data_IF_138154431548
#
_entry.id   IF_138154431548
#
_cell.length_a   1.000
_cell.length_b   1.000
_cell.length_c   1.000
_cell.angle_alpha   90.00
_cell.angle_beta   90.00
_cell.angle_gamma   90.00
#
_symmetry.space_group_name_H-M   'P 1'
#
loop_
_entity.id
_entity.type
_entity.pdbx_description
1 polymer ?
#
# COMPACT_ATOMS: atom_id res chain seq x y z
N UNK A 1 5.23 5.72 27.85
CA UNK A 1 4.21 6.30 27.73
C UNK A 1 2.80 5.63 27.63
N UNK A 2 2.14 6.17 27.55
CA UNK A 2 0.59 5.75 27.51
C UNK A 2 -0.41 6.60 26.47
N UNK A 3 -0.83 5.23 25.62
CA UNK A 3 -1.21 5.56 24.32
C UNK A 3 -2.41 5.48 24.20
N UNK A 4 -3.40 6.14 23.45
CA UNK A 4 -4.49 6.03 23.10
C UNK A 4 -4.43 6.04 21.68
N UNK A 5 -4.80 4.98 20.95
CA UNK A 5 -5.25 4.73 19.52
C UNK A 5 -6.63 4.80 19.03
N UNK A 6 -6.94 5.71 18.64
CA UNK A 6 -8.54 5.73 17.52
C UNK A 6 -8.47 5.92 16.56
N UNK A 7 -9.31 5.00 16.01
CA UNK A 7 -9.34 3.47 14.75
C UNK A 7 -8.14 2.65 14.33
N UNK A 8 -7.45 1.85 15.99
CA UNK A 8 -7.03 1.75 15.87
C UNK A 8 -6.82 -0.15 15.14
N UNK A 9 -8.10 -0.42 14.56
CA UNK A 9 -8.20 -1.73 13.50
C UNK A 9 -8.00 -1.57 12.26
N UNK A 10 -7.87 0.15 11.75
CA UNK A 10 -6.97 0.90 10.58
C UNK A 10 -6.06 -0.11 9.82
N UNK A 11 -5.40 -0.65 9.14
CA UNK A 11 -4.33 -1.53 8.41
C UNK A 11 -3.19 -0.61 8.53
N UNK A 12 -3.39 0.77 8.85
CA UNK A 12 -1.90 1.86 9.21
C UNK A 12 -2.11 2.06 10.55
N UNK A 13 -3.06 1.99 10.83
CA UNK A 13 -2.78 1.85 12.23
C UNK A 13 -2.43 0.63 13.64
N UNK A 14 -3.05 0.02 13.21
CA UNK A 14 -3.00 -1.58 13.83
C UNK A 14 -1.58 -2.28 13.90
N UNK A 15 -0.67 -1.98 12.98
CA UNK A 15 0.87 -1.88 13.09
C UNK A 15 1.74 -0.89 13.58
N UNK A 16 1.33 0.02 13.82
CA UNK A 16 1.71 1.11 14.51
C UNK A 16 1.52 0.96 16.32
N UNK A 17 0.47 0.88 16.37
CA UNK A 17 0.12 0.33 18.05
C UNK A 17 0.60 -1.00 18.56
N UNK A 18 0.84 -1.82 17.58
CA UNK A 18 1.76 -3.20 17.80
C UNK A 18 3.31 -2.64 18.57
N UNK A 19 3.98 -1.78 17.72
CA UNK A 19 5.26 -1.20 16.95
C UNK A 19 5.17 -0.44 18.50
N UNK A 20 4.50 0.25 19.06
CA UNK A 20 4.19 0.81 20.37
C UNK A 20 4.26 -0.22 21.63
N UNK A 21 3.54 -1.22 21.63
CA UNK A 21 3.45 -2.04 22.71
C UNK A 21 4.77 -2.86 22.70
N UNK A 22 5.09 -3.61 21.12
CA UNK A 22 6.67 -4.00 21.36
C UNK A 22 8.05 -3.09 21.86
N UNK A 23 7.51 -1.86 21.87
CA UNK A 23 8.73 -1.13 22.73
C UNK A 23 8.68 -0.76 23.86
N UNK A 24 7.74 -1.17 24.49
CA UNK A 24 7.55 -1.53 25.99
C UNK A 24 5.95 -0.28 26.53
N UNK A 25 5.67 0.25 25.44
CA UNK A 25 4.41 1.47 26.04
C UNK A 25 3.26 0.88 26.44
N UNK A 26 2.42 1.33 27.18
CA UNK A 26 1.09 0.74 27.39
C UNK A 26 0.27 1.64 26.23
N UNK A 27 -0.73 0.76 26.00
CA UNK A 27 -1.05 0.76 24.35
C UNK A 27 -2.77 0.25 24.58
N UNK A 28 -3.63 1.41 24.60
CA UNK A 28 -4.90 1.51 24.35
C UNK A 28 -6.16 2.32 23.74
N UNK A 29 -6.57 1.29 22.50
CA UNK A 29 -7.31 2.09 21.54
C UNK A 29 -8.94 1.61 21.36
N UNK A 30 -9.52 1.93 20.33
CA UNK A 30 -10.83 2.12 19.93
C UNK A 30 -10.93 2.00 18.45
N UNK A 31 -12.07 1.66 17.94
CA UNK A 31 -12.44 1.29 16.42
C UNK A 31 -13.84 0.96 16.84
N UNK A 32 -14.90 1.75 15.73
CA UNK A 32 -15.67 1.91 15.47
C UNK A 32 -16.63 0.17 14.74
N UNK A 33 -15.36 -0.04 14.11
CA UNK A 33 -15.49 -1.57 13.65
C UNK A 33 -15.93 -2.41 14.76
N UNK A 34 -15.19 -2.03 15.98
CA UNK A 34 -15.30 -3.48 17.37
C UNK A 34 -16.52 -3.03 18.15
N UNK A 35 -16.91 -1.79 18.48
CA UNK A 35 -18.31 -1.37 18.70
C UNK A 35 -19.60 -2.15 17.87
N UNK A 36 -19.10 -2.12 16.81
CA UNK A 36 -20.42 -2.98 15.61
C UNK A 36 -19.93 -4.74 15.75
N UNK A 37 -19.38 -5.26 16.20
CA UNK A 37 -19.19 -6.56 16.23
C UNK A 37 -18.00 -7.00 14.91
N UNK A 38 -17.71 -6.05 14.61
CA UNK A 38 -16.80 -6.57 13.45
C UNK A 38 -15.24 -6.44 13.61
N UNK A 39 -14.07 -7.11 12.60
CA UNK A 39 -12.97 -6.98 12.74
C UNK A 39 -12.67 -7.71 14.00
N UNK A 40 -13.14 -8.97 14.40
CA UNK A 40 -13.26 -9.99 15.59
C UNK A 40 -11.74 -10.28 15.58
N UNK A 41 -10.99 -10.49 14.39
CA UNK A 41 -9.35 -11.62 14.29
C UNK A 41 -8.66 -10.01 14.47
N UNK A 42 -8.49 -9.11 14.14
CA UNK A 42 -8.13 -8.13 14.23
C UNK A 42 -7.99 -7.52 15.90
N UNK A 43 -9.05 -7.71 16.45
CA UNK A 43 -9.05 -7.56 17.87
C UNK A 43 -8.85 -8.31 18.74
N UNK A 44 -8.95 -9.89 18.67
CA UNK A 44 -7.91 -10.61 19.52
C UNK A 44 -6.75 -10.76 19.10
N UNK A 45 -6.04 -10.59 17.91
CA UNK A 45 -4.73 -9.81 17.78
C UNK A 45 -4.10 -9.13 18.71
N UNK A 46 -4.86 -7.76 18.55
CA UNK A 46 -4.53 -6.45 19.94
C UNK A 46 -4.30 -6.80 20.96
N UNK A 47 -5.62 -7.68 21.44
CA UNK A 47 -5.39 -8.13 22.42
C UNK A 47 -4.64 -9.56 23.16
N UNK A 48 -4.09 -10.34 21.97
CA UNK A 48 -3.31 -11.18 22.51
C UNK A 48 -1.43 -10.70 22.84
N UNK A 49 -1.44 -9.24 22.06
CA UNK A 49 -0.43 -8.46 22.66
C UNK A 49 -0.48 -7.82 23.60
N UNK A 50 -1.74 -7.77 24.78
CA UNK A 50 -1.88 -7.18 25.63
C UNK A 50 -2.09 -6.07 25.28
N UNK A 51 -2.40 -5.30 24.18
CA UNK A 51 -3.25 -3.80 23.82
C UNK A 51 -4.80 -4.08 24.75
N UNK A 52 -5.30 -2.89 25.34
CA UNK A 52 -6.57 -2.83 25.76
C UNK A 52 -7.91 -2.27 24.67
N UNK A 53 -8.53 -2.69 24.56
CA UNK A 53 -9.70 -2.33 23.55
C UNK A 53 -10.57 -1.53 23.90
N UNK A 54 -11.26 -0.39 23.76
CA UNK A 54 -11.86 0.28 24.63
C UNK A 54 -12.98 0.68 23.49
N UNK A 55 -14.30 1.28 24.11
CA UNK A 55 -15.15 2.02 23.51
C UNK A 55 -14.39 3.11 22.66
N UNK A 56 -14.99 3.65 21.49
CA UNK A 56 -15.14 4.48 20.99
C UNK A 56 -16.00 6.04 21.11
N UNK A 57 -16.47 5.72 22.36
CA UNK A 57 -17.26 7.11 22.83
C UNK A 57 -16.56 7.98 23.45
N UNK A 58 -15.24 8.02 23.56
CA UNK A 58 -14.58 9.33 24.56
C UNK A 58 -14.25 8.86 25.82
N UNK A 59 -15.10 7.83 26.77
CA UNK A 59 -14.89 7.63 28.22
C UNK A 59 -13.70 6.84 28.31
N UNK A 60 -12.98 6.44 27.38
CA UNK A 60 -11.17 5.88 27.64
C UNK A 60 -10.18 6.80 27.48
N UNK A 61 -10.74 7.78 26.85
CA UNK A 61 -10.14 9.44 26.79
C UNK A 61 -9.55 10.24 28.19
N UNK A 62 -8.82 9.97 28.77
CA UNK A 62 -8.55 10.87 30.31
C UNK A 62 -7.03 11.18 30.36
N UNK A 63 -6.92 12.36 31.18
CA UNK A 63 -5.84 12.97 31.63
C UNK A 63 -4.25 12.59 31.76
N UNK A 64 -4.59 10.96 32.52
CA UNK A 64 -3.11 10.46 32.70
C UNK A 64 -2.17 9.59 31.26
N UNK A 65 -3.00 10.15 29.97
CA UNK A 65 -2.45 9.34 28.59
C UNK A 65 -1.47 10.35 28.17
N UNK A 66 -0.79 10.44 28.30
CA UNK A 66 0.57 11.02 27.61
C UNK A 66 0.51 11.48 25.53
N UNK A 67 0.11 10.96 24.79
CA UNK A 67 -0.58 10.92 23.42
C UNK A 67 -1.61 10.17 23.15
N UNK A 68 -2.54 11.07 22.32
CA UNK A 68 -4.02 10.41 21.39
C UNK A 68 -3.40 10.10 20.26
N UNK A 69 -2.90 9.08 19.43
CA UNK A 69 -3.22 9.07 18.02
C UNK A 69 -4.47 8.57 17.31
N UNK A 70 -4.73 9.35 16.21
CA UNK A 70 -5.30 9.16 15.57
C UNK A 70 -5.49 8.95 14.16
N UNK A 71 -6.14 8.38 13.00
CA UNK A 71 -6.82 8.11 11.67
C UNK A 71 -7.23 9.55 11.70
N UNK A 72 -6.39 10.01 10.48
CA UNK A 72 -6.47 10.90 9.62
C UNK A 72 -8.15 10.86 8.85
N UNK A 73 -8.98 9.47 8.80
CA UNK A 73 -9.91 9.67 8.44
C UNK A 73 -11.04 9.79 9.44
N UNK A 74 -10.49 10.06 11.21
CA UNK A 74 -11.39 10.03 11.98
C UNK A 74 -11.93 11.51 11.91
N UNK A 75 -12.98 12.17 11.91
CA UNK A 75 -13.88 12.93 12.07
C UNK A 75 -13.01 14.08 13.00
N UNK A 76 -13.07 15.28 13.19
CA UNK A 76 -12.63 16.27 13.81
C UNK A 76 -13.23 16.68 15.28
N UNK A 77 -14.66 15.89 14.75
CA UNK A 77 -15.21 16.61 16.41
C UNK A 77 -15.60 15.35 16.92
N UNK A 78 -15.00 14.13 16.78
CA UNK A 78 -15.41 12.95 17.42
C UNK A 78 -15.69 12.91 18.85
N UNK A 79 -16.09 12.09 19.74
CA UNK A 79 -16.23 11.69 21.24
C UNK A 79 -15.08 11.72 21.87
N UNK A 80 -13.94 11.07 20.86
CA UNK A 80 -12.63 11.11 21.49
C UNK A 80 -11.58 12.22 21.20
N UNK A 81 -11.67 12.86 20.19
CA UNK A 81 -11.24 13.66 19.65
C UNK A 81 -11.25 15.19 20.52
N UNK A 82 -12.96 15.23 21.07
CA UNK A 82 -12.92 16.34 21.76
C UNK A 82 -12.80 16.47 23.55
N UNK A 83 -12.72 14.82 23.74
CA UNK A 83 -11.99 14.65 25.23
C UNK A 83 -10.43 14.67 25.26
N UNK A 84 -10.02 14.53 23.99
CA UNK A 84 -8.33 14.49 23.72
C UNK A 84 -7.70 16.14 24.24
N UNK A 85 -8.87 16.58 23.49
CA UNK A 85 -8.92 18.33 23.26
C UNK A 85 -9.40 18.89 24.52
N UNK A 86 -10.11 19.08 25.60
CA UNK A 86 -10.78 18.92 26.67
C UNK A 86 -9.34 18.62 27.79
N UNK A 87 -8.65 17.37 27.49
CA UNK A 87 -7.67 17.32 28.73
C UNK A 87 -6.12 17.45 28.16
N UNK A 88 -6.33 18.35 27.41
CA UNK A 88 -4.90 18.87 26.65
C UNK A 88 -4.00 18.12 26.20
N UNK A 89 -4.20 17.08 25.75
CA UNK A 89 -3.26 16.20 25.36
C UNK A 89 -2.72 16.17 24.09
N UNK A 90 -1.39 15.72 23.89
CA UNK A 90 -0.68 15.38 22.55
C UNK A 90 -1.26 14.82 21.73
N UNK A 91 -1.90 15.37 20.85
CA UNK A 91 -2.92 15.02 20.09
C UNK A 91 -1.95 14.76 18.49
N UNK A 92 -1.47 13.50 17.88
CA UNK A 92 -0.67 13.41 17.07
C UNK A 92 -1.44 12.14 15.90
N UNK A 93 -1.65 12.86 14.84
CA UNK A 93 -2.00 12.24 13.63
C UNK A 93 -0.92 10.77 13.55
N UNK A 94 -1.26 9.64 12.79
CA UNK A 94 -0.83 8.38 12.66
C UNK A 94 0.46 8.51 11.90
N UNK A 95 0.30 9.27 10.85
CA UNK A 95 1.13 9.73 9.55
C UNK A 95 2.69 10.51 10.45
N UNK A 96 1.84 11.05 11.42
CA UNK A 96 3.28 12.24 11.68
C UNK A 96 3.73 11.31 13.09
N UNK A 97 3.26 9.99 13.59
CA UNK A 97 3.87 9.30 14.95
C UNK A 97 4.78 8.42 14.26
N UNK A 98 4.25 7.81 12.74
CA UNK A 98 5.36 7.10 11.75
C UNK A 98 6.25 7.68 11.66
N UNK A 99 6.41 8.82 10.91
CA UNK A 99 7.48 9.78 10.72
C UNK A 99 8.36 9.61 11.48
N UNK A 100 7.72 10.22 12.94
CA UNK A 100 9.20 10.31 14.11
C UNK A 100 9.93 8.47 14.30
N UNK A 101 8.96 7.61 14.28
CA UNK A 101 9.24 6.20 14.24
C UNK A 101 10.35 5.95 12.63
N UNK A 102 10.09 6.58 11.65
CA UNK A 102 11.14 6.24 10.49
C UNK A 102 12.78 7.25 11.04
N UNK A 103 11.87 8.02 11.75
CA UNK A 103 13.41 9.09 12.00
C UNK A 103 14.28 9.00 12.60
N UNK A 104 13.47 8.37 13.94
CA UNK A 104 14.35 7.42 14.64
C UNK A 104 14.97 6.29 14.72
N UNK A 105 14.79 5.37 13.44
CA UNK A 105 15.81 4.50 13.07
C UNK A 105 17.24 4.52 12.19
N UNK A 106 17.95 3.49 12.48
CA UNK A 106 19.21 3.52 12.18
C UNK A 106 19.56 2.85 11.28
N UNK A 107 19.85 2.38 9.69
CA UNK A 107 18.79 3.75 9.17
C UNK A 107 17.62 3.84 9.24
N UNK A 108 16.69 4.75 9.24
CA UNK A 108 15.39 5.14 8.98
C UNK A 108 15.41 5.23 7.33
N UNK A 109 14.53 4.36 6.66
CA UNK A 109 14.01 4.58 5.52
C UNK A 109 12.33 4.47 5.27
N UNK A 110 11.94 5.74 4.51
CA UNK A 110 10.74 5.96 3.69
C UNK A 110 10.66 5.80 2.38
N UNK A 111 9.71 4.51 2.42
CA UNK A 111 8.99 4.37 0.96
C UNK A 111 8.17 4.96 -0.01
N UNK A 112 8.37 6.19 -0.44
CA UNK A 112 7.29 6.81 -1.17
C UNK A 112 6.96 6.52 -2.80
N UNK A 113 5.77 6.94 -3.19
CA UNK A 113 5.65 6.94 -4.40
C UNK A 113 4.05 6.59 -4.47
N UNK A 114 3.20 7.25 -5.52
CA UNK A 114 1.92 6.64 -5.74
C UNK A 114 1.51 5.50 -6.22
N UNK A 115 2.02 4.50 -6.60
CA UNK A 115 2.51 3.65 -6.95
C UNK A 115 3.66 2.11 -6.30
N UNK A 116 3.43 0.33 -5.51
CA UNK A 116 4.42 0.20 -5.47
C UNK A 116 4.79 0.18 -4.01
N UNK A 117 4.43 1.36 -3.19
CA UNK A 117 4.57 1.04 -1.79
C UNK A 117 4.30 -0.05 -0.93
N UNK A 118 3.32 -0.40 -0.85
CA UNK A 118 3.00 -1.65 0.19
C UNK A 118 3.93 -2.92 -0.42
N UNK A 119 4.02 -2.79 -1.91
CA UNK A 119 4.49 -4.29 -2.94
C UNK A 119 5.99 -4.26 -1.76
N UNK A 120 7.04 -2.62 -2.21
CA UNK A 120 8.15 -2.55 -1.92
C UNK A 120 8.35 -2.93 -0.53
N UNK A 121 7.36 -2.24 0.22
CA UNK A 121 7.93 -2.65 1.81
C UNK A 121 7.41 -3.88 2.12
N UNK A 122 6.86 -4.56 1.51
CA UNK A 122 6.55 -6.39 1.60
C UNK A 122 7.80 -7.05 1.81
N UNK A 123 8.34 -6.56 0.48
CA UNK A 123 9.37 -7.32 -0.24
C UNK A 123 10.78 -7.05 0.73
N UNK A 124 10.65 -5.68 1.42
CA UNK A 124 11.74 -5.25 2.15
C UNK A 124 11.76 -6.16 3.59
N UNK A 125 10.36 -6.36 4.28
CA UNK A 125 9.71 -7.03 5.15
C UNK A 125 10.12 -8.39 4.99
N UNK A 126 9.99 -9.00 3.70
CA UNK A 126 10.45 -10.51 3.61
C UNK A 126 11.96 -10.69 3.60
N UNK A 127 12.63 -9.89 2.94
CA UNK A 127 13.96 -9.46 2.69
C UNK A 127 14.88 -9.92 4.23
N UNK A 128 14.23 -8.62 5.03
CA UNK A 128 14.70 -8.69 6.45
C UNK A 128 14.72 -9.64 7.73
N UNK A 129 13.25 -10.23 7.62
CA UNK A 129 12.80 -10.74 8.53
C UNK A 129 13.75 -12.79 7.86
N UNK A 130 13.73 -13.32 6.50
CA UNK A 130 14.30 -14.29 5.98
C UNK A 130 15.81 -14.43 6.04
N UNK A 131 16.28 -13.22 5.88
CA UNK A 131 17.57 -12.75 6.48
C UNK A 131 18.32 -12.80 7.33
N UNK A 132 17.24 -12.84 8.63
CA UNK A 132 17.52 -12.82 9.92
C UNK A 132 17.64 -11.64 10.49
N UNK A 133 17.81 -10.01 9.47
CA UNK A 133 18.24 -8.62 9.91
C UNK A 133 17.23 -8.46 10.66
N UNK A 134 17.81 -7.74 11.94
CA UNK A 134 17.10 -7.18 13.25
C UNK A 134 16.82 -5.99 12.43
N UNK A 135 15.11 -5.70 11.83
CA UNK A 135 14.86 -4.24 11.63
C UNK A 135 13.52 -4.37 12.11
N UNK A 136 12.73 -3.19 12.14
CA UNK A 136 11.23 -2.94 12.11
C UNK A 136 11.28 -2.36 10.85
N UNK A 137 9.43 -3.64 10.22
CA UNK A 137 9.32 -3.34 8.83
C UNK A 137 7.37 -2.86 9.03
N UNK A 138 7.22 -1.53 8.94
CA UNK A 138 5.67 -0.93 8.83
C UNK A 138 5.21 -1.30 6.90
N UNK A 139 4.30 -2.14 7.22
CA UNK A 139 3.81 -1.70 6.05
C UNK A 139 1.68 -1.69 6.04
N UNK A 140 1.40 -1.28 5.07
CA UNK A 140 -0.12 -0.85 5.04
C UNK A 140 -0.27 -2.18 4.42
N UNK A 141 -0.36 -3.46 3.86
CA UNK A 141 -0.44 -4.62 3.49
C UNK A 141 0.21 -5.94 3.88
N UNK A 142 -0.33 -6.83 4.55
CA UNK A 142 0.42 -8.14 4.48
C UNK A 142 0.88 -8.92 3.47
N UNK A 143 1.84 -9.63 4.33
CA UNK A 143 2.33 -10.48 2.88
C UNK A 143 0.89 -11.84 2.44
N UNK A 144 1.17 -12.01 1.64
CA UNK A 144 -0.01 -13.50 0.82
C UNK A 144 0.46 -14.62 1.86
N UNK A 145 -0.82 -15.01 2.42
CA UNK A 145 -0.93 -16.25 3.21
C UNK A 145 -0.65 -15.87 4.85
N UNK A 146 0.02 -14.71 5.52
CA UNK A 146 -0.02 -14.31 6.67
C UNK A 146 -1.13 -13.97 7.87
N UNK A 147 -2.09 -13.60 6.78
CA UNK A 147 -3.76 -13.27 7.84
C UNK A 147 -3.79 -12.46 8.76
N UNK A 148 -3.01 -11.47 8.16
CA UNK A 148 -3.31 -10.07 9.10
C UNK A 148 -3.61 -9.06 8.36
N UNK A 149 -3.90 -7.66 8.81
CA UNK A 149 -4.34 -7.03 8.79
C UNK A 149 -2.84 -5.53 8.67
N UNK A 150 -2.29 -5.77 7.61
CA UNK A 150 -0.72 -4.19 7.47
C UNK A 150 0.29 -5.92 7.79
N UNK A 151 1.32 -5.27 7.28
CA UNK A 151 2.42 -5.93 7.85
C UNK A 151 3.55 -5.14 8.94
N UNK A 152 3.51 -5.92 9.73
CA UNK A 152 4.76 -5.78 11.06
C UNK A 152 5.71 -6.80 11.13
N UNK A 153 6.86 -5.93 11.28
CA UNK A 153 8.02 -6.86 11.59
C UNK A 153 8.65 -6.53 13.27
N UNK A 154 8.99 -6.65 13.94
CA UNK A 154 9.37 -5.85 15.29
C UNK A 154 10.89 -5.81 15.28
N UNK A 155 11.86 -4.94 15.24
CA UNK A 155 13.10 -5.06 15.26
C UNK A 155 13.40 -4.31 17.19
N UNK A 156 15.09 -3.94 17.11
CA UNK A 156 15.36 -3.06 17.80
C UNK A 156 15.24 -2.12 17.74
N UNK A 157 14.93 -1.24 19.28
CA UNK A 157 14.70 0.49 18.80
C UNK A 157 15.53 0.98 18.63
N UNK A 158 16.74 0.91 18.53
CA UNK A 158 18.08 1.54 18.00
C UNK A 158 18.39 1.01 16.76
N UNK A 159 17.48 0.13 15.77
CA UNK A 159 17.65 -0.69 14.80
C UNK A 159 17.60 -0.03 13.43
N UNK A 160 17.47 -0.66 12.91
CA UNK A 160 16.89 -0.46 10.99
C UNK A 160 15.27 -0.18 11.29
N UNK A 161 14.71 1.17 10.88
CA UNK A 161 13.35 0.99 10.11
C UNK A 161 12.98 1.12 9.01
N UNK A 162 11.73 0.37 8.33
CA UNK A 162 11.22 0.46 6.83
C UNK A 162 9.81 0.84 7.16
N UNK A 163 9.93 1.98 6.43
CA UNK A 163 7.77 2.11 6.34
C UNK A 163 7.46 2.80 5.28
N UNK A 164 6.24 2.45 4.55
CA UNK A 164 5.85 3.00 3.83
C UNK A 164 5.20 4.78 4.04
N UNK A 165 6.00 5.61 2.66
CA UNK A 165 5.26 6.95 3.52
C UNK A 165 4.39 7.49 2.37
N UNK A 166 3.33 7.76 3.06
CA UNK A 166 2.05 7.98 2.09
C UNK A 166 1.82 9.75 1.52
N UNK A 167 1.49 9.60 0.36
CA UNK A 167 1.86 11.37 -0.37
C UNK A 167 0.20 11.76 0.22
N UNK A 168 -1.03 10.60 0.60
CA UNK A 168 -2.66 10.93 0.17
C UNK A 168 -3.04 11.74 1.67
N UNK A 169 -2.21 12.18 2.65
CA UNK A 169 -3.24 13.00 3.75
C UNK A 169 -1.71 14.02 3.56
N UNK A 170 -0.78 14.62 2.67
CA UNK A 170 -0.17 15.92 3.39
C UNK A 170 1.18 15.86 4.23
N UNK A 171 0.82 14.32 4.40
CA UNK A 171 2.31 14.12 5.62
C UNK A 171 3.45 13.69 5.08
N UNK A 172 3.71 13.32 3.53
CA UNK A 172 5.27 13.19 2.96
C UNK A 172 6.14 14.31 3.70
N UNK A 173 5.66 15.55 3.68
CA UNK A 173 6.86 16.11 4.43
C UNK A 173 6.75 16.40 5.68
N UNK A 174 6.95 15.68 5.74
CA UNK A 174 7.17 15.65 7.68
C UNK A 174 8.11 14.45 7.79
N UNK A 175 8.72 13.53 6.96
CA UNK A 175 9.97 12.45 6.96
C UNK A 175 11.10 13.36 6.60
N UNK A 176 12.42 13.00 7.85
CA UNK A 176 13.42 13.10 7.37
C UNK A 176 14.35 12.20 7.48
N UNK A 177 13.89 11.17 6.61
CA UNK A 177 14.52 9.74 6.52
C UNK A 177 16.14 9.51 6.28
N UNK A 178 16.94 8.80 6.98
CA UNK A 178 18.42 8.68 6.80
C UNK A 178 17.85 8.55 4.70
N UNK A 179 17.48 7.41 4.78
CA UNK A 179 17.24 6.83 3.08
C UNK A 179 15.86 7.17 2.67
N UNK A 180 15.29 7.97 1.48
CA UNK A 180 13.88 7.99 0.68
C UNK A 180 14.00 7.55 -0.35
N UNK A 181 13.33 6.89 -0.96
CA UNK A 181 12.82 6.59 -1.91
C UNK A 181 11.53 6.90 -2.76
N UNK A 182 11.76 7.63 -3.62
CA UNK A 182 10.62 7.75 -4.53
C UNK A 182 10.21 6.82 -5.92
N UNK A 183 9.40 6.03 -6.01
CA UNK A 183 9.73 5.13 -6.54
C UNK A 183 8.67 5.20 -7.96
N UNK A 184 7.58 5.91 -7.86
CA UNK A 184 7.07 6.80 -9.05
C UNK A 184 5.90 7.70 -8.16
N UNK A 185 5.84 8.89 -9.20
CA UNK A 185 4.78 10.00 -9.25
C UNK A 185 3.90 9.84 -10.55
N UNK A 186 2.67 9.74 -10.30
CA UNK A 186 1.53 9.99 -10.98
C UNK A 186 -0.12 10.03 -10.32
N UNK A 187 -0.38 10.13 -11.45
CA UNK A 187 -2.15 10.61 -10.76
C UNK A 187 -2.73 9.72 -9.96
N UNK A 188 -2.98 9.78 -9.02
CA UNK A 188 -3.90 9.37 -8.26
C UNK A 188 -4.83 9.53 -7.02
N UNK A 189 -4.89 10.35 -6.02
CA UNK A 189 -5.42 10.95 -5.43
C UNK A 189 -5.36 12.51 -4.86
N UNK A 190 -4.57 12.70 -6.32
CA UNK A 190 -4.43 14.25 -6.74
C UNK A 190 -3.77 14.41 -7.98
N UNK A 191 -3.66 15.52 -8.93
CA UNK A 191 -3.34 16.24 -10.05
C UNK A 191 -1.42 16.19 -9.58
N UNK A 192 -0.74 15.37 -10.69
CA UNK A 192 0.70 15.47 -10.39
C UNK A 192 1.21 16.50 -10.05
N UNK A 193 0.59 17.47 -10.49
CA UNK A 193 1.18 19.42 -10.14
C UNK A 193 0.75 19.75 -8.58
N UNK A 194 -0.77 19.08 -7.90
CA UNK A 194 -0.13 18.96 -7.02
C UNK A 194 0.11 18.31 -5.83
N UNK A 195 0.56 17.23 -6.37
CA UNK A 195 1.55 16.51 -5.35
C UNK A 195 3.30 16.76 -5.01
N UNK A 196 3.65 17.05 -6.31
CA UNK A 196 4.95 17.33 -6.89
C UNK A 196 5.28 18.57 -5.47
N UNK A 197 4.93 19.33 -4.85
CA UNK A 197 5.59 19.79 -3.62
C UNK A 197 5.93 19.23 -2.73
N UNK A 198 4.93 18.26 -2.17
CA UNK A 198 5.02 17.34 -1.28
C UNK A 198 6.49 16.24 -1.24
N UNK A 199 6.38 15.84 -3.08
CA UNK A 199 7.50 15.30 -3.35
C UNK A 199 8.93 15.90 -3.02
N UNK A 200 8.43 16.91 -3.69
CA UNK A 200 9.92 17.61 -3.49
C UNK A 200 10.47 17.99 -1.91
N UNK A 201 9.78 18.18 -1.05
CA UNK A 201 9.98 18.65 0.53
C UNK A 201 10.61 17.69 0.44
N UNK A 202 9.81 16.34 0.70
CA UNK A 202 10.48 14.79 1.10
C UNK A 202 11.90 14.47 0.56
N UNK A 203 11.86 14.76 -0.99
CA UNK A 203 13.74 14.32 -1.01
C UNK A 203 14.45 15.64 -0.68
N UNK A 204 14.18 17.04 -0.57
CA UNK A 204 15.29 18.09 0.08
C UNK A 204 15.48 17.16 1.26
N UNK A 205 14.73 16.38 2.61
CA UNK A 205 14.73 16.17 3.76
C UNK A 205 15.14 15.37 3.84
N UNK A 206 15.48 13.87 3.22
CA UNK A 206 15.76 12.96 2.60
C UNK A 206 17.27 12.88 2.57
N UNK A 207 18.09 12.68 3.71
CA UNK A 207 19.07 12.18 3.92
C UNK A 207 20.34 11.75 2.47
N UNK A 208 19.42 10.60 1.79
CA UNK A 208 20.15 9.74 0.53
C UNK A 208 18.60 9.64 -0.65
N UNK A 209 18.55 9.86 -1.41
CA UNK A 209 17.50 9.64 -2.29
C UNK A 209 17.41 8.76 -3.06
N UNK A 210 16.69 7.60 -3.80
CA UNK A 210 16.73 6.72 -4.13
C UNK A 210 15.36 6.76 -4.83
N UNK A 211 15.65 6.79 -6.39
CA UNK A 211 14.51 7.40 -7.58
C UNK A 211 14.08 6.31 -8.89
N UNK A 212 13.72 6.34 -8.85
CA UNK A 212 13.36 4.99 -10.29
C UNK A 212 13.15 5.51 -11.29
N UNK A 213 13.86 5.85 -12.32
CA UNK A 213 14.42 6.65 -13.78
C UNK A 213 13.36 6.34 -14.61
N UNK A 214 12.50 5.25 -14.32
CA UNK A 214 11.06 4.92 -15.73
C UNK A 214 9.96 5.73 -15.25
N UNK A 215 9.80 6.52 -14.04
CA UNK A 215 8.96 7.73 -13.95
C UNK A 215 9.77 8.67 -14.24
N UNK A 216 8.67 9.33 -15.09
CA UNK A 216 9.11 10.93 -15.55
C UNK A 216 9.57 12.23 -14.51
N UNK A 217 8.61 11.83 -13.75
CA UNK A 217 8.73 12.75 -12.63
C UNK A 217 9.85 12.61 -11.46
N UNK A 218 9.72 11.18 -11.10
CA UNK A 218 10.67 11.08 -10.15
C UNK A 218 12.23 11.26 -10.43
N UNK A 219 12.37 11.14 -11.17
CA UNK A 219 13.55 11.14 -12.26
C UNK A 219 13.96 12.40 -12.65
N UNK A 220 13.34 13.35 -12.92
CA UNK A 220 13.05 15.44 -12.85
C UNK A 220 13.52 15.30 -11.81
N UNK A 221 12.57 15.24 -10.59
CA UNK A 221 13.44 15.81 -9.15
C UNK A 221 14.38 15.08 -8.73
N UNK A 222 14.53 13.71 -9.23
CA UNK A 222 15.44 13.22 -8.36
C UNK A 222 17.28 13.88 -9.14
N UNK A 223 17.41 14.12 -10.39
CA UNK A 223 18.14 15.08 -10.70
C UNK A 223 18.59 16.24 -10.44
N UNK A 224 17.24 16.83 -9.84
CA UNK A 224 17.18 18.49 -9.47
C UNK A 224 17.78 18.28 -7.51
N UNK A 225 17.78 17.23 -7.41
CA UNK A 225 18.46 17.17 -5.92
C UNK A 225 19.86 16.13 -5.65
N UNK A 226 20.26 15.54 -7.16
CA UNK A 226 21.56 14.69 -6.91
C UNK A 226 20.96 13.19 -6.40
N UNK A 227 19.95 12.62 -6.74
CA UNK A 227 19.48 11.49 -6.15
C UNK A 227 19.96 10.58 -6.73
N UNK A 228 19.96 8.95 -6.17
CA UNK A 228 20.79 8.08 -7.13
C UNK A 228 19.60 7.07 -7.45
N UNK A 229 19.68 7.01 -9.33
CA UNK A 229 18.44 6.61 -9.80
C UNK A 229 18.83 4.95 -10.18
N UNK A 230 17.54 4.08 -9.88
CA UNK A 230 17.61 2.96 -10.60
C UNK A 230 16.55 2.72 -11.49
N UNK A 231 16.55 1.85 -12.37
CA UNK A 231 15.31 1.41 -13.22
C UNK A 231 15.48 1.13 -14.69
N UNK A 232 14.34 0.73 -15.24
CA UNK A 232 14.71 0.19 -16.83
C UNK A 232 14.65 1.95 -17.78
N UNK A 233 15.83 1.80 -18.56
CA UNK A 233 16.16 3.00 -19.35
C UNK A 233 17.88 3.60 -19.62
N UNK A 234 18.21 4.24 -20.52
CA UNK A 234 19.33 4.31 -20.26
C UNK A 234 19.68 5.87 -19.50
N UNK A 235 20.77 5.56 -19.03
CA UNK A 235 21.31 6.52 -17.67
C UNK A 235 20.70 6.67 -16.62
N UNK A 236 20.00 5.65 -16.20
CA UNK A 236 19.76 4.90 -14.85
C UNK A 236 21.57 4.44 -14.34
N UNK A 237 21.44 5.25 -13.06
CA UNK A 237 22.69 4.89 -11.95
C UNK A 237 22.92 3.25 -11.81
N UNK A 238 21.60 3.04 -11.19
CA UNK A 238 21.85 1.37 -11.54
C UNK A 238 20.90 0.90 -12.56
N UNK A 239 21.28 0.65 -13.85
CA UNK A 239 20.27 0.10 -14.75
C UNK A 239 19.69 -1.14 -14.08
N UNK A 240 18.72 -1.24 -14.53
CA UNK A 240 17.69 -2.79 -14.73
C UNK A 240 17.47 -2.98 -16.00
N UNK A 241 17.62 -4.10 -16.56
CA UNK A 241 17.80 -4.99 -17.73
C UNK A 241 16.56 -5.76 -17.29
N UNK A 242 15.50 -5.81 -18.33
CA UNK A 242 15.00 -6.90 -18.42
C UNK A 242 14.83 -7.96 -19.36
N UNK A 243 14.66 -9.45 -18.37
CA UNK A 243 14.77 -10.30 -19.57
C UNK A 243 13.84 -11.22 -19.47
N UNK A 244 12.98 -11.02 -18.78
CA UNK A 244 11.48 -11.57 -19.44
C UNK A 244 10.23 -11.09 -18.06
N UNK A 245 8.89 -10.86 -18.84
CA UNK A 245 7.99 -10.53 -18.35
C UNK A 245 6.73 -11.50 -18.49
N UNK A 246 6.53 -12.59 -18.10
CA UNK A 246 5.21 -13.26 -18.09
C UNK A 246 4.35 -13.18 -16.97
N UNK A 247 3.24 -14.07 -17.36
CA UNK A 247 1.66 -13.94 -16.49
C UNK A 247 2.11 -14.78 -15.15
N UNK A 248 3.53 -15.32 -14.74
CA UNK A 248 3.37 -15.45 -13.09
C UNK A 248 4.58 -15.26 -12.79
N UNK A 249 5.64 -14.74 -13.46
CA UNK A 249 6.99 -13.91 -12.94
C UNK A 249 7.80 -13.44 -14.10
N UNK A 250 8.61 -12.13 -13.61
CA UNK A 250 8.97 -11.15 -14.29
C UNK A 250 11.19 -11.60 -13.57
N UNK A 251 11.37 -11.45 -14.58
CA UNK A 251 13.23 -11.75 -14.43
C UNK A 251 14.09 -10.49 -14.98
N UNK A 252 14.89 -10.56 -14.15
CA UNK A 252 16.05 -8.96 -14.92
C UNK A 252 17.08 -8.83 -14.14
N UNK A 253 18.04 -8.30 -14.53
CA UNK A 253 19.21 -8.05 -14.46
C UNK A 253 19.42 -6.56 -13.60
N UNK A 254 19.65 -6.57 -12.40
CA UNK A 254 20.11 -4.98 -12.13
C UNK A 254 21.53 -4.89 -11.88
N UNK A 255 21.99 -3.82 -12.40
CA UNK A 255 23.45 -3.73 -12.95
C UNK A 255 24.09 -2.70 -11.46
N UNK A 256 24.27 -3.36 -10.46
CA UNK A 256 25.19 -3.04 -9.32
C UNK A 256 26.80 -2.58 -9.74
N UNK A 257 27.10 -1.66 -9.00
CA UNK A 257 29.40 -1.36 -9.01
C UNK A 257 29.59 -2.82 -8.47
N UNK A 258 29.36 -3.59 -8.17
CA UNK A 258 29.83 -4.49 -7.57
C UNK A 258 29.67 -5.97 -8.13
N UNK A 259 28.88 -5.60 -9.36
CA UNK A 259 28.59 -6.85 -10.05
C UNK A 259 26.85 -7.06 -10.08
N UNK A 260 26.40 -8.15 -11.70
CA UNK A 260 25.18 -8.21 -11.89
C UNK A 260 24.35 -8.52 -10.63
N UNK A 261 23.36 -8.48 -10.28
CA UNK A 261 22.38 -8.88 -9.53
C UNK A 261 21.29 -9.53 -10.29
N UNK A 262 20.68 -10.57 -9.96
CA UNK A 262 20.17 -11.00 -11.38
C UNK A 262 19.15 -11.40 -10.14
N UNK A 263 17.50 -10.91 -10.20
CA UNK A 263 16.30 -11.10 -10.09
C UNK A 263 15.46 -11.87 -10.84
N UNK A 264 14.68 -12.32 -10.23
CA UNK A 264 13.55 -13.49 -10.22
C UNK A 264 12.19 -13.66 -9.27
N UNK A 265 11.20 -12.97 -9.66
CA UNK A 265 10.47 -12.55 -8.95
C UNK A 265 9.01 -13.22 -9.32
N UNK A 266 8.56 -14.37 -8.27
CA UNK A 266 7.25 -14.64 -9.13
C UNK A 266 6.17 -14.05 -8.68
N UNK A 267 5.92 -12.63 -9.37
CA UNK A 267 4.58 -12.11 -10.03
C UNK A 267 4.98 -11.40 -10.62
N UNK A 268 3.91 -11.20 -11.60
CA UNK A 268 3.91 -11.14 -12.68
C UNK A 268 3.85 -9.13 -13.57
N UNK A 269 4.40 -8.85 -14.42
CA UNK A 269 4.60 -7.81 -15.20
C UNK A 269 5.76 -6.88 -14.49
N UNK A 270 6.36 -5.33 -15.36
CA UNK A 270 7.03 -5.24 -15.18
C UNK A 270 7.41 -4.38 -13.82
N UNK A 271 6.50 -3.57 -13.52
CA UNK A 271 6.22 -3.35 -12.29
C UNK A 271 6.69 -3.60 -10.93
N UNK A 272 6.47 -4.86 -10.98
CA UNK A 272 7.15 -6.19 -9.63
C UNK A 272 8.61 -6.11 -10.15
N UNK A 273 9.11 -6.40 -10.95
CA UNK A 273 10.92 -6.42 -11.09
C UNK A 273 11.03 -5.21 -10.48
N UNK A 274 10.46 -3.33 -10.98
CA UNK A 274 10.94 -2.21 -10.55
C UNK A 274 10.72 -2.08 -9.27
N UNK A 275 9.52 -2.59 -8.12
CA UNK A 275 9.40 -2.52 -6.96
C UNK A 275 10.81 -3.91 -6.76
N UNK A 276 10.86 -5.17 -7.06
CA UNK A 276 11.83 -5.67 -6.41
C UNK A 276 13.38 -5.21 -6.34
N UNK A 277 13.63 -4.12 -7.43
CA UNK A 277 14.91 -3.65 -7.70
C UNK A 277 14.92 -2.54 -6.63
N UNK A 278 13.87 -1.94 -6.51
CA UNK A 278 13.98 -0.74 -5.33
C UNK A 278 14.17 -1.76 -3.77
N UNK A 279 13.26 -2.42 -3.79
CA UNK A 279 13.29 -3.58 -2.70
C UNK A 279 14.80 -4.02 -2.37
N UNK A 280 15.82 -4.48 -3.44
CA UNK A 280 16.90 -5.12 -3.40
C UNK A 280 17.77 -4.28 -3.18
N UNK A 281 17.58 -2.66 -3.40
CA UNK A 281 18.64 -1.52 -3.42
C UNK A 281 19.01 -1.36 -1.54
N UNK A 282 17.21 -1.18 -1.21
CA UNK A 282 17.14 -1.09 0.04
C UNK A 282 17.62 -1.97 1.14
N UNK A 283 17.32 -3.95 0.52
CA UNK A 283 18.22 -4.59 1.46
C UNK A 283 19.35 -4.80 1.35
N UNK A 284 20.48 -4.49 0.59
CA UNK A 284 21.69 -4.25 0.02
C UNK A 284 22.35 -2.98 1.02
N UNK A 285 21.28 -2.16 1.32
CA UNK A 285 21.91 -0.61 2.21
C UNK A 285 21.64 -1.24 3.72
N UNK A 286 20.32 -2.11 3.88
CA UNK A 286 20.35 -3.23 4.63
C UNK A 286 21.36 -4.03 5.76
N UNK A 287 22.30 -4.31 4.37
CA UNK A 287 23.10 -4.95 4.74
C UNK A 287 22.94 -6.40 4.30
N UNK A 288 22.32 -6.97 3.57
CA UNK A 288 21.97 -8.35 3.14
C UNK A 288 22.34 -8.62 1.77
N UNK A 289 23.26 -9.44 2.14
CA UNK A 289 24.40 -9.94 0.70
C UNK A 289 23.47 -10.17 -0.66
N UNK A 290 23.89 -9.98 -1.63
CA UNK A 290 23.67 -9.83 -3.47
C UNK A 290 23.36 -11.45 -3.65
N UNK A 291 23.65 -12.46 -2.97
CA UNK A 291 23.34 -13.94 -3.20
C UNK A 291 22.19 -14.01 -2.35
N UNK A 292 22.47 -13.73 -1.23
CA UNK A 292 20.91 -13.93 -0.15
C UNK A 292 19.35 -12.67 -0.76
N UNK A 293 20.00 -11.86 -1.48
CA UNK A 293 18.75 -10.60 -1.85
C UNK A 293 17.97 -11.55 -3.21
N UNK A 294 18.63 -12.03 -4.26
CA UNK A 294 18.64 -12.85 -5.38
C UNK A 294 17.26 -13.95 -5.04
N UNK A 295 18.21 -15.01 -3.88
CA UNK A 295 17.61 -16.02 -3.65
C UNK A 295 16.16 -16.34 -2.75
N UNK A 296 16.26 -15.28 -2.14
CA UNK A 296 15.09 -14.99 -1.51
C UNK A 296 13.95 -14.00 -2.37
N UNK A 297 13.98 -13.31 -3.33
CA UNK A 297 13.25 -12.51 -4.10
C UNK A 297 12.37 -13.42 -5.21
N UNK A 298 13.43 -14.95 -5.34
CA UNK A 298 12.94 -15.53 -6.27
C UNK A 298 11.91 -16.26 -5.60
N UNK A 299 11.48 -16.89 -4.01
CA UNK A 299 10.48 -17.28 -3.10
C UNK A 299 9.44 -16.49 -2.94
N UNK A 300 9.52 -14.85 -2.97
CA UNK A 300 9.10 -14.38 -2.48
C UNK A 300 7.40 -14.22 -2.54
N UNK A 301 6.56 -14.47 -1.60
CA UNK A 301 5.02 -15.22 -1.54
C UNK A 301 4.33 -14.21 -2.27
N UNK A 302 4.39 -12.81 -2.57
CA UNK A 302 3.39 -11.92 -2.94
C UNK A 302 3.25 -11.14 -1.27
N UNK A 303 1.96 -10.17 -1.84
CA UNK A 303 1.42 -8.60 -0.92
C UNK A 303 0.44 -8.94 -1.14
N UNK A 304 -0.61 -9.58 0.39
CA UNK A 304 -1.99 -9.48 0.07
C UNK A 304 -3.07 -8.71 -0.64
N UNK A 305 -3.95 -9.15 -1.61
CA UNK A 305 -4.45 -8.15 -2.01
C UNK A 305 -3.70 -7.10 -3.47
N UNK A 306 -2.50 -8.09 -4.09
CA UNK A 306 -1.59 -7.44 -5.03
C UNK A 306 -1.16 -8.34 -6.05
N UNK A 307 -2.28 -8.08 -7.07
CA UNK A 307 -2.45 -9.79 -7.44
C UNK A 307 -1.83 -11.04 -7.24
N UNK A 308 -3.02 -11.40 -5.81
CA UNK A 308 -2.89 -12.19 -5.14
C UNK A 308 -3.50 -13.12 -5.67
N UNK A 309 -3.24 -14.21 -5.85
CA UNK A 309 -3.77 -15.53 -6.33
C UNK A 309 -4.25 -16.32 -5.20
N UNK A 310 -5.84 -16.16 -4.94
CA UNK A 310 -6.47 -17.21 -4.18
C UNK A 310 -6.54 -18.21 -4.24
N UNK A 311 -6.45 -18.84 -5.41
CA UNK A 311 -6.59 -20.38 -5.74
C UNK A 311 -6.84 -20.31 -7.53
N UNK A 312 -7.24 -21.61 -7.68
CA UNK A 312 -7.56 -22.42 -8.67
C UNK A 312 -9.03 -23.27 -8.58
N UNK A 313 -9.86 -22.92 -9.57
CA UNK A 313 -11.34 -23.91 -8.74
C UNK A 313 -11.00 -24.98 -9.84
N UNK A 314 -11.62 -25.85 -9.47
CA UNK A 314 -12.02 -27.27 -10.05
C UNK A 314 -12.21 -27.31 -11.85
N UNK A 315 -12.96 -26.42 -12.27
CA UNK A 315 -12.93 -26.00 -13.94
C UNK A 315 -11.61 -25.44 -14.58
N UNK A 316 -10.49 -24.83 -13.33
CA UNK A 316 -9.28 -23.75 -14.03
C UNK A 316 -9.32 -22.44 -13.71
N UNK A 317 -10.39 -22.15 -13.14
CA UNK A 317 -10.65 -20.61 -13.31
C UNK A 317 -9.52 -20.13 -11.75
N UNK A 318 -8.67 -19.16 -12.63
CA UNK A 318 -7.67 -18.79 -11.64
C UNK A 318 -8.58 -17.55 -10.99
N UNK A 319 -9.00 -17.40 -9.87
CA UNK A 319 -9.02 -16.22 -8.59
C UNK A 319 -8.08 -15.92 -8.44
N UNK A 320 -7.82 -14.19 -8.96
CA UNK A 320 -7.13 -12.97 -8.04
C UNK A 320 -7.97 -12.56 -7.48
N UNK A 321 -7.48 -12.16 -6.28
CA UNK A 321 -7.67 -10.82 -5.69
C UNK A 321 -6.47 -9.42 -5.31
N UNK A 322 -6.74 -7.94 -5.99
CA UNK A 322 -6.21 -6.83 -5.98
C UNK A 322 -6.78 -5.96 -5.78
N UNK A 323 -6.43 -4.54 -5.21
CA UNK A 323 -6.80 -3.54 -4.76
C UNK A 323 -6.44 -2.36 -5.66
N UNK A 324 -6.59 -2.75 -6.65
CA UNK A 324 -6.79 -1.82 -7.64
C UNK A 324 -7.79 -0.70 -7.60
N UNK A 325 -7.53 0.36 -7.39
CA UNK A 325 -8.59 1.43 -7.45
C UNK A 325 -8.83 2.72 -8.14
N UNK A 326 -7.34 2.64 -8.99
CA UNK A 326 -7.45 4.01 -10.53
C UNK A 326 -6.69 3.16 -11.31
N UNK A 327 -7.22 4.06 -12.53
CA UNK A 327 -6.94 3.81 -13.98
C UNK A 327 -5.81 2.74 -13.87
N UNK A 328 -4.27 3.38 -13.50
CA UNK A 328 -2.96 2.68 -13.54
C UNK A 328 -3.16 1.58 -13.18
N UNK A 329 -3.53 1.27 -12.01
CA UNK A 329 -3.65 -0.19 -11.31
C UNK A 329 -4.53 -0.68 -12.17
N UNK A 330 -5.89 -0.50 -12.04
CA UNK A 330 -6.69 -1.81 -12.92
C UNK A 330 -6.07 -2.13 -14.32
N UNK A 331 -5.52 -1.15 -15.09
CA UNK A 331 -4.51 -1.69 -16.15
C UNK A 331 -3.58 -2.58 -16.01
N UNK A 332 -2.78 -2.37 -14.75
CA UNK A 332 -1.76 -3.15 -14.19
C UNK A 332 -2.55 -4.87 -13.87
N UNK A 333 -3.36 -4.87 -13.20
CA UNK A 333 -3.67 -5.60 -13.02
C UNK A 333 -4.88 -6.77 -14.33
N UNK A 334 -5.40 -6.13 -14.92
CA UNK A 334 -6.12 -6.49 -16.20
C UNK A 334 -5.24 -7.39 -17.15
N UNK A 335 -4.07 -5.95 -17.28
CA UNK A 335 -3.25 -6.50 -18.67
C UNK A 335 -2.42 -7.69 -17.97
N UNK A 336 -1.99 -8.24 -16.81
CA UNK A 336 -1.30 -8.88 -16.33
C UNK A 336 -2.09 -10.20 -15.99
N UNK A 337 -4.14 -9.96 -15.69
CA UNK A 337 -4.17 -11.60 -16.23
C UNK A 337 -4.76 -11.54 -17.33
N UNK A 338 -4.91 -11.16 -18.66
CA UNK A 338 -5.00 -11.44 -19.62
C UNK A 338 -3.40 -11.72 -20.57
N UNK A 339 -2.81 -11.56 -20.12
CA UNK A 339 -1.30 -12.27 -20.09
C UNK A 339 -0.98 -13.67 -19.90
N UNK A 340 -1.76 -14.38 -19.08
CA UNK A 340 -2.47 -15.64 -18.47
C UNK A 340 -3.49 -16.46 -18.70
N UNK A 341 -4.08 -15.50 -19.54
CA UNK A 341 -5.71 -16.25 -19.40
C UNK A 341 -6.19 -15.79 -20.99
N UNK A 342 -7.29 -16.54 -21.90
CA UNK A 342 -7.67 -16.49 -22.71
C UNK A 342 -8.67 -15.06 -22.65
N UNK A 343 -9.70 -15.22 -21.50
CA UNK A 343 -10.24 -14.48 -21.09
C UNK A 343 -10.15 -14.07 -19.72
N UNK A 344 -10.55 -12.64 -19.19
CA UNK A 344 -10.33 -12.39 -17.95
C UNK A 344 -12.40 -11.98 -17.67
N UNK A 345 -12.62 -12.24 -16.44
CA UNK A 345 -14.13 -11.89 -15.83
C UNK A 345 -13.65 -10.91 -14.68
N UNK A 346 -13.25 -9.51 -15.16
CA UNK A 346 -12.95 -8.36 -14.05
C UNK A 346 -14.00 -8.04 -13.18
N UNK A 347 -14.52 -7.92 -11.74
CA UNK A 347 -15.38 -7.19 -11.08
C UNK A 347 -14.32 -6.47 -10.19
N UNK A 348 -15.11 -5.39 -10.52
CA UNK A 348 -14.48 -3.59 -9.70
C UNK A 348 -15.95 -2.99 -9.04
N UNK A 349 -15.46 -3.38 -7.75
CA UNK A 349 -16.00 -2.21 -6.50
C UNK A 349 -15.14 -1.13 -6.22
N UNK A 350 -15.81 -0.05 -6.66
CA UNK A 350 -15.49 1.38 -6.19
C UNK A 350 -15.63 1.75 -4.49
N UNK A 351 -14.00 2.23 -4.34
CA UNK A 351 -14.27 2.68 -2.66
C UNK A 351 -14.80 3.99 -2.43
N UNK A 352 -15.86 4.08 -2.24
CA UNK A 352 -16.15 5.66 -1.55
C UNK A 352 -16.93 6.22 -3.26
N UNK A 353 -17.77 7.27 -2.74
CA UNK A 353 -18.81 8.33 -3.97
C UNK A 353 -17.77 9.00 -4.49
N UNK A 354 -16.71 9.82 -3.38
CA UNK A 354 -15.69 10.41 -3.91
C UNK A 354 -14.54 9.89 -4.90
N UNK A 355 -14.33 9.10 -4.71
CA UNK A 355 -13.27 8.55 -5.52
C UNK A 355 -14.13 7.76 -6.99
N UNK A 356 -15.19 7.08 -6.84
CA UNK A 356 -15.89 7.01 -7.94
C UNK A 356 -16.20 7.97 -8.88
N UNK A 357 -16.62 9.22 -8.56
CA UNK A 357 -16.83 10.30 -9.31
C UNK A 357 -16.05 10.45 -9.94
N UNK A 358 -14.53 11.38 -8.83
CA UNK A 358 -13.07 11.44 -9.83
C UNK A 358 -12.46 10.15 -10.78
N UNK A 359 -12.86 9.16 -10.64
CA UNK A 359 -12.32 7.89 -11.63
C UNK A 359 -13.42 7.42 -12.75
N UNK A 360 -14.63 8.18 -12.73
CA UNK A 360 -15.83 7.86 -13.69
C UNK A 360 -15.13 8.46 -15.36
N UNK A 361 -14.50 9.53 -15.43
CA UNK A 361 -14.24 9.79 -16.78
C UNK A 361 -12.99 9.12 -17.44
N UNK A 362 -12.35 8.69 -16.50
CA UNK A 362 -11.10 7.86 -16.65
C UNK A 362 -11.42 6.23 -17.13
N UNK A 363 -12.25 6.33 -16.87
CA UNK A 363 -13.00 4.49 -16.41
C UNK A 363 -13.44 4.16 -17.89
N UNK A 364 -14.06 5.57 -18.16
CA UNK A 364 -15.30 5.77 -19.68
C UNK A 364 -14.10 5.37 -20.64
N UNK A 365 -12.82 5.97 -20.42
CA UNK A 365 -11.77 5.67 -21.66
C UNK A 365 -11.15 4.73 -21.79
N UNK A 366 -11.08 4.26 -20.67
CA UNK A 366 -10.01 2.88 -20.34
C UNK A 366 -10.44 1.87 -20.80
N UNK A 367 -11.51 1.76 -20.13
CA UNK A 367 -12.37 0.28 -20.19
C UNK A 367 -12.45 -0.37 -21.38
N UNK A 368 -13.09 0.73 -22.71
CA UNK A 368 -13.04 -0.09 -24.32
C UNK A 368 -11.57 -0.31 -24.79
N UNK A 369 -11.17 0.29 -24.08
CA UNK A 369 -9.41 -0.04 -25.06
C UNK A 369 -8.63 -1.11 -24.28
N UNK A 370 -8.67 -1.21 -22.96
CA UNK A 370 -8.13 -2.40 -22.44
C UNK A 370 -8.79 -3.62 -22.44
N UNK A 371 -10.09 -3.55 -22.47
CA UNK A 371 -10.69 -5.09 -22.55
C UNK A 371 -10.94 -5.63 -23.80
N UNK A 372 -10.34 -6.81 -24.34
CA UNK A 372 -10.43 -7.86 -24.92
C UNK A 372 -11.41 -8.05 -25.59
N UNK A 373 -12.04 -8.52 -27.07
CA UNK A 373 -13.82 -9.04 -27.03
C UNK A 373 -14.36 -10.03 -25.96
N UNK A 374 -13.36 -10.89 -26.03
CA UNK A 374 -13.51 -12.11 -24.79
C UNK A 374 -13.85 -11.94 -23.35
N UNK A 375 -13.41 -10.53 -23.14
CA UNK A 375 -13.14 -10.40 -21.62
C UNK A 375 -14.80 -9.38 -21.14
N UNK A 376 -14.88 -9.41 -20.11
CA UNK A 376 -16.12 -8.86 -19.62
C UNK A 376 -15.78 -8.15 -17.83
N UNK A 377 -16.19 -7.34 -17.45
CA UNK A 377 -16.26 -6.67 -16.39
C UNK A 377 -17.96 -6.27 -15.56
N UNK A 378 -17.37 -6.43 -14.81
CA UNK A 378 -19.08 -6.20 -13.52
C UNK A 378 -18.54 -5.26 -13.03
N UNK A 379 -19.40 -4.02 -12.69
CA UNK A 379 -19.00 -3.18 -11.84
C UNK A 379 -20.06 -3.36 -11.05
N UNK A 380 -19.63 -3.75 -9.49
CA UNK A 380 -19.89 -4.32 -8.14
C UNK A 380 -20.42 -3.05 -7.62
N UNK A 381 -21.76 -2.81 -6.32
CA UNK A 381 -22.13 -1.74 -5.84
C UNK A 381 -21.11 -0.89 -5.02
N UNK A 382 -21.11 0.41 -5.03
CA UNK A 382 -19.98 1.32 -4.72
C UNK A 382 -20.02 1.01 -2.49
N UNK A 383 -18.81 0.49 -2.21
CA UNK A 383 -18.63 0.37 -0.60
C UNK A 383 -17.97 1.57 -0.23
N UNK A 384 -19.37 1.74 1.09
CA UNK A 384 -19.16 2.90 1.43
C UNK A 384 -18.98 2.31 2.96
N UNK A 385 -17.81 3.04 3.17
CA UNK A 385 -17.31 2.75 4.83
C UNK A 385 -17.89 3.92 5.86
N UNK A 386 -18.82 4.53 5.59
CA UNK A 386 -19.79 5.92 6.38
C UNK A 386 -18.77 6.90 5.69
N UNK A 387 -19.22 8.57 6.45
CA UNK A 387 -19.06 9.82 6.55
C UNK A 387 -20.63 10.87 5.61
N UNK A 388 -20.24 11.80 5.20
CA UNK A 388 -20.62 12.88 4.93
C UNK A 388 -21.17 13.19 3.15
N UNK A 389 -19.94 12.24 2.76
CA UNK A 389 -19.69 12.46 1.03
C UNK A 389 -21.31 12.31 0.44
N UNK A 390 -21.36 13.06 -0.42
CA UNK A 390 -22.97 13.06 -1.79
C UNK A 390 -22.82 12.26 -2.60
N UNK A 391 -24.24 11.06 -2.15
CA UNK A 391 -24.62 10.00 -2.35
C UNK A 391 -24.90 9.89 -3.93
N UNK A 392 -24.48 10.90 -5.16
CA UNK A 392 -24.95 11.93 -6.25
C UNK A 392 -24.56 10.53 -7.71
N UNK A 393 -23.54 9.37 -7.78
CA UNK A 393 -23.17 8.73 -8.11
C UNK A 393 -23.41 7.03 -7.78
N UNK A 394 -23.30 6.20 -8.86
CA UNK A 394 -23.55 4.90 -8.82
C UNK A 394 -22.73 3.62 -9.16
N UNK A 395 -22.39 2.52 -9.43
CA UNK A 395 -21.76 2.05 -10.22
C UNK A 395 -23.06 1.79 -11.16
N UNK A 396 -24.21 1.77 -11.27
CA UNK A 396 -24.65 1.39 -12.28
C UNK A 396 -24.21 2.46 -13.64
N UNK A 397 -24.32 3.70 -13.08
CA UNK A 397 -23.86 4.85 -13.86
C UNK A 397 -22.48 4.56 -14.71
N UNK A 398 -21.71 3.85 -13.82
CA UNK A 398 -20.37 3.53 -14.53
C UNK A 398 -20.21 2.20 -15.89
N UNK A 399 -21.06 1.91 -15.41
CA UNK A 399 -21.25 0.38 -16.55
C UNK A 399 -22.19 1.33 -17.09
N UNK A 400 -22.85 1.88 -17.36
CA UNK A 400 -24.16 2.60 -18.15
C UNK A 400 -23.27 3.47 -19.58
N UNK A 401 -21.82 3.72 -18.65
CA UNK A 401 -21.27 4.87 -19.79
C UNK A 401 -20.17 4.01 -20.27
N UNK A 402 -20.57 2.66 -20.62
CA UNK A 402 -19.45 1.94 -21.37
C UNK A 402 -20.20 1.53 -22.68
N UNK A 403 -19.89 1.43 -23.98
CA UNK A 403 -20.18 1.18 -25.02
C UNK A 403 -20.85 -0.60 -24.63
N UNK A 404 -21.79 -1.36 -25.51
CA UNK A 404 -22.60 -1.92 -25.23
C UNK A 404 -21.13 -3.45 -25.44
N UNK A 405 -20.55 -2.94 -26.68
CA UNK A 405 -19.71 -4.00 -27.03
C UNK A 405 -18.59 -4.27 -25.95
N UNK A 406 -18.31 -3.64 -25.07
CA UNK A 406 -17.12 -3.85 -24.23
C UNK A 406 -17.57 -5.33 -22.80
N UNK A 407 -18.95 -5.52 -23.29
CA UNK A 407 -20.22 -6.69 -22.55
C UNK A 407 -19.46 -6.30 -20.66
N UNK A 408 -20.17 -5.25 -20.09
CA UNK A 408 -20.12 -4.83 -18.96
C UNK A 408 -21.20 -5.17 -18.26
N UNK A 409 -21.52 -5.61 -16.94
CA UNK A 409 -22.71 -5.30 -16.16
C UNK A 409 -22.67 -4.79 -15.11
N UNK A 410 -24.02 -5.12 -14.06
CA UNK A 410 -23.83 -3.93 -12.93
C UNK A 410 -24.45 -5.19 -11.91
N UNK A 411 -23.71 -5.36 -10.64
CA UNK A 411 -24.19 -6.25 -9.70
C UNK A 411 -24.54 -5.54 -8.35
N UNK A 412 -25.37 -5.42 -8.09
CA UNK A 412 -26.36 -4.57 -6.49
C UNK A 412 -25.88 -4.86 -5.52
N UNK A 413 -25.43 -6.31 -5.29
CA UNK A 413 -24.91 -7.35 -4.27
C UNK A 413 -23.75 -8.20 -4.67
N UNK A 414 -23.09 -8.32 -3.58
CA UNK A 414 -22.24 -9.57 -3.83
C UNK A 414 -23.16 -11.36 -4.10
N UNK A 415 -24.03 -11.27 -3.77
CA UNK A 415 -25.17 -12.44 -4.42
C UNK A 415 -25.12 -11.97 -5.94
N UNK A 416 -25.28 -10.91 -6.54
CA UNK A 416 -25.47 -10.77 -8.09
C UNK A 416 -24.19 -10.23 -8.47
N UNK A 417 -22.72 -10.38 -7.85
CA UNK A 417 -21.89 -10.66 -8.32
C UNK A 417 -21.46 -11.96 -9.16
N UNK A 418 -21.87 -13.03 -7.85
CA UNK A 418 -21.68 -14.45 -8.20
C UNK A 418 -22.23 -14.86 -9.25
N UNK A 419 -23.58 -14.56 -8.95
CA UNK A 419 -24.88 -14.92 -10.20
C UNK A 419 -24.35 -14.40 -11.87
N UNK A 420 -24.06 -13.36 -11.62
CA UNK A 420 -23.20 -12.82 -12.60
C UNK A 420 -21.90 -13.73 -13.57
N UNK A 421 -20.93 -13.73 -12.33
CA UNK A 421 -20.27 -14.55 -12.72
C UNK A 421 -20.59 -16.46 -13.48
N UNK A 422 -21.24 -16.73 -12.66
CA UNK A 422 -22.16 -17.95 -13.04
C UNK A 422 -23.09 -18.17 -14.20
N UNK A 423 -23.16 -16.85 -14.90
CA UNK A 423 -23.93 -16.26 -15.92
C UNK A 423 -22.86 -16.60 -16.96
N UNK A 424 -21.77 -16.00 -17.05
CA UNK A 424 -20.36 -15.61 -17.78
C UNK A 424 -19.77 -16.58 -18.04
#
# INVERSE_FOLDING_TARGET
>A
MRYHFSGIAGVGMSPLARLMRARGHAVQGSDRSFDQGKSAEVAAGLVALGIVLKPQDGSAVTADLDRFVYSTAVEAETPEVRAARAFGLERVPRPALLAEVVDAGRPGVAIAGTSGKSTITGMVGWLTREAGVAATVLGGAALAGDGTSGFFLPGPVDGPVAAEACESDGTLTGYHAALGLIHNISRDHGEVDELMPQFETFAKRSGRLLVNSASPEAALLGRAVGAHSYGVGPGADTPLEVTSTGPHRARGILRLSTGPLVLDVPQPGLHNLENAAAAALIALDLGIAPATVAALLARFPGVARRFEVLGVTASGIRVVDDYAHNGEKLRAAITAAQAGAARVLAVFQPHGFGPARFLRPELRELMPRLLRPADRLCYAEIFYAGGTVARDISSRMLADDLPTAVGCGYAPSHAAVIDWIRAE
#
